data_IF_342881887391
#
_entry.id   IF_342881887391
#
_cell.length_a   1.000
_cell.length_b   1.000
_cell.length_c   1.000
_cell.angle_alpha   90.00
_cell.angle_beta   90.00
_cell.angle_gamma   90.00
#
_symmetry.space_group_name_H-M   'P 1'
#
loop_
_entity.id
_entity.type
_entity.pdbx_description
1 polymer ?
#
# COMPACT_ATOMS: atom_id res chain seq x y z
N UNK A 1 3.49 -13.09 -14.75
CA UNK A 1 3.58 -14.71 -14.37
C UNK A 1 2.87 -15.77 -14.71
N UNK A 2 1.08 -15.69 -15.26
CA UNK A 2 0.63 -16.33 -15.46
C UNK A 2 0.84 -16.98 -17.19
N UNK A 3 1.38 -16.54 -17.81
CA UNK A 3 1.84 -16.66 -19.23
C UNK A 3 3.15 -17.34 -19.32
N UNK A 4 4.09 -17.03 -18.26
CA UNK A 4 5.33 -17.61 -18.29
C UNK A 4 5.31 -18.63 -17.07
N UNK A 5 4.75 -19.08 -16.51
CA UNK A 5 4.51 -20.21 -16.00
C UNK A 5 3.00 -20.69 -15.25
N UNK A 6 2.47 -21.77 -16.49
CA UNK A 6 0.85 -22.30 -16.91
C UNK A 6 0.75 -22.78 -15.11
N UNK A 7 1.60 -23.39 -14.57
CA UNK A 7 1.10 -24.79 -14.01
C UNK A 7 1.86 -23.74 -12.19
N UNK A 8 1.85 -22.26 -12.25
CA UNK A 8 2.40 -22.48 -10.80
C UNK A 8 1.17 -21.47 -10.09
N UNK A 9 1.65 -21.57 -8.95
CA UNK A 9 0.70 -21.23 -7.49
C UNK A 9 0.75 -19.93 -7.35
N UNK A 10 -0.10 -18.74 -7.53
CA UNK A 10 0.24 -17.37 -6.93
C UNK A 10 -0.71 -17.01 -5.68
N UNK A 11 0.16 -16.31 -5.11
CA UNK A 11 -1.10 -15.57 -3.75
C UNK A 11 -0.67 -14.01 -4.14
N UNK A 12 -1.97 -13.00 -4.01
CA UNK A 12 -2.03 -12.02 -4.35
C UNK A 12 -2.93 -11.40 -2.45
N UNK A 13 -2.21 -10.39 -2.36
CA UNK A 13 -2.26 -9.97 -0.91
C UNK A 13 -2.20 -8.27 -0.91
N UNK A 14 -2.68 -8.14 0.20
CA UNK A 14 -2.75 -6.30 0.78
C UNK A 14 -3.03 -6.13 2.05
N UNK A 15 -2.44 -5.25 2.65
CA UNK A 15 -2.88 -5.09 3.83
C UNK A 15 -4.57 -4.84 4.53
N UNK A 16 -5.16 -3.80 3.25
CA UNK A 16 -6.42 -3.20 3.32
C UNK A 16 -7.29 -4.28 2.30
N UNK A 17 -8.59 -4.61 2.78
CA UNK A 17 -9.75 -4.81 2.08
C UNK A 17 -9.76 -4.30 0.98
N UNK A 18 -9.78 -2.88 0.87
CA UNK A 18 -9.94 -2.10 -0.58
C UNK A 18 -8.86 -2.33 -1.64
N UNK A 19 -7.51 -2.75 -1.07
CA UNK A 19 -6.40 -2.84 -1.91
C UNK A 19 -6.36 -4.10 -2.40
N UNK A 20 -7.28 -5.21 -1.62
CA UNK A 20 -7.19 -6.42 -2.09
C UNK A 20 -8.63 -6.46 -3.19
N UNK A 21 -9.38 -5.78 -3.14
CA UNK A 21 -10.46 -5.82 -4.15
C UNK A 21 -9.62 -5.05 -5.28
N UNK A 22 -8.57 -4.01 -5.45
CA UNK A 22 -8.34 -3.62 -6.26
C UNK A 22 -7.14 -4.37 -6.85
N UNK A 23 -6.66 -5.00 -6.47
CA UNK A 23 -6.00 -5.73 -6.91
C UNK A 23 -6.41 -7.51 -7.67
N UNK A 24 -7.60 -7.30 -7.33
CA UNK A 24 -8.60 -8.48 -7.56
C UNK A 24 -9.25 -8.21 -9.19
N UNK A 25 -9.79 -6.85 -8.88
CA UNK A 25 -10.20 -6.17 -10.67
C UNK A 25 -9.18 -6.11 -11.37
N UNK A 26 -7.85 -5.51 -10.66
CA UNK A 26 -7.12 -5.10 -12.15
C UNK A 26 -5.88 -6.33 -12.45
N UNK A 27 -6.29 -7.40 -12.06
CA UNK A 27 -5.63 -8.75 -12.71
C UNK A 27 -6.11 -9.82 -12.96
N UNK A 28 -7.81 -9.79 -12.56
CA UNK A 28 -9.17 -10.37 -13.02
C UNK A 28 -8.66 -11.67 -12.38
N UNK A 29 -8.37 -11.87 -11.13
CA UNK A 29 -7.94 -12.93 -10.70
C UNK A 29 -8.94 -12.43 -9.06
N UNK A 30 -10.11 -13.13 -8.63
CA UNK A 30 -11.02 -13.16 -7.53
C UNK A 30 -10.34 -13.71 -6.28
N UNK A 31 -9.13 -13.95 -6.08
CA UNK A 31 -8.55 -14.58 -4.99
C UNK A 31 -7.83 -13.82 -4.11
N UNK A 32 -7.54 -12.64 -4.79
CA UNK A 32 -6.89 -11.18 -3.58
C UNK A 32 -7.52 -11.24 -2.31
N UNK A 33 -6.70 -11.41 -1.41
CA UNK A 33 -6.87 -11.85 -0.14
C UNK A 33 -6.46 -10.48 0.20
N UNK A 34 -6.43 -9.83 1.95
CA UNK A 34 -6.16 -9.53 2.40
C UNK A 34 -4.70 -10.49 3.66
N UNK A 35 -3.47 -9.49 3.95
CA UNK A 35 -2.77 -10.30 4.81
C UNK A 35 -3.16 -10.99 5.73
N UNK A 36 -3.92 -10.31 6.96
CA UNK A 36 -4.70 -11.12 8.20
C UNK A 36 -5.40 -12.43 7.61
N UNK A 37 -6.35 -12.22 6.60
CA UNK A 37 -7.27 -13.46 6.03
C UNK A 37 -6.38 -14.29 5.68
N UNK A 38 -5.68 -13.97 4.53
CA UNK A 38 -4.16 -15.11 4.58
C UNK A 38 -3.40 -15.60 5.05
N UNK A 39 -2.85 -15.34 5.90
CA UNK A 39 -2.22 -15.58 6.92
C UNK A 39 -3.08 -16.10 8.03
N UNK A 40 -4.16 -16.48 8.00
CA UNK A 40 -5.23 -16.94 8.69
C UNK A 40 -5.36 -16.25 10.67
N UNK A 41 -4.99 -14.58 10.30
CA UNK A 41 -4.68 -14.00 11.86
C UNK A 41 -6.23 -13.66 11.68
N UNK A 42 -7.46 -13.74 11.49
CA UNK A 42 -8.53 -13.15 11.42
C UNK A 42 -9.47 -13.79 12.78
N UNK A 43 -8.89 -14.30 13.35
CA UNK A 43 -10.02 -15.31 14.40
C UNK A 43 -9.80 -14.77 15.81
N UNK A 44 -9.23 -13.89 16.42
CA UNK A 44 -9.16 -13.07 17.66
C UNK A 44 -9.14 -14.10 18.45
N UNK A 45 -8.48 -15.17 18.49
CA UNK A 45 -7.11 -15.84 19.60
C UNK A 45 -5.88 -15.49 18.87
N UNK A 46 -5.48 -14.95 20.02
CA UNK A 46 -4.11 -15.03 20.44
C UNK A 46 -3.70 -16.46 20.25
N UNK A 47 -2.51 -16.50 18.94
CA UNK A 47 -2.17 -17.47 19.07
C UNK A 47 -0.68 -18.37 19.57
N UNK A 48 -1.58 -19.13 19.92
CA UNK A 48 -0.43 -20.08 21.66
C UNK A 48 0.40 -20.66 20.65
N UNK A 49 1.55 -20.71 21.65
CA UNK A 49 3.07 -21.36 21.29
C UNK A 49 2.61 -22.71 20.84
N UNK A 50 1.33 -23.05 20.57
CA UNK A 50 1.18 -24.41 19.79
C UNK A 50 0.72 -24.66 18.75
N UNK A 51 -0.10 -23.67 17.96
CA UNK A 51 -1.00 -23.68 16.98
C UNK A 51 0.18 -23.79 15.61
N UNK A 52 -0.48 -24.93 15.32
CA UNK A 52 0.08 -25.15 13.66
C UNK A 52 0.34 -23.54 12.38
N UNK A 53 1.82 -23.34 12.39
CA UNK A 53 1.83 -22.10 11.94
C UNK A 53 1.15 -22.38 10.27
N UNK A 54 -0.04 -22.21 9.42
CA UNK A 54 -0.32 -22.16 8.55
C UNK A 54 0.54 -21.75 7.08
N UNK A 55 1.39 -22.39 6.53
CA UNK A 55 2.50 -21.32 5.57
C UNK A 55 1.49 -21.14 4.08
N UNK A 56 1.66 -20.04 3.26
CA UNK A 56 1.31 -19.71 2.15
C UNK A 56 1.91 -20.77 0.95
N UNK A 57 0.77 -21.71 0.76
CA UNK A 57 0.99 -22.41 -0.47
C UNK A 57 1.38 -21.82 -1.53
N UNK A 58 2.43 -21.30 -2.37
CA UNK A 58 2.69 -20.70 -2.91
C UNK A 58 3.82 -20.70 -3.82
N UNK A 59 4.29 -20.33 -5.52
CA UNK A 59 5.43 -20.56 -5.97
C UNK A 59 5.45 -18.69 -5.72
N UNK A 60 4.61 -17.72 -5.85
CA UNK A 60 4.82 -16.25 -5.69
C UNK A 60 3.64 -15.73 -4.88
N UNK A 61 4.13 -14.83 -4.21
CA UNK A 61 3.51 -14.44 -3.25
C UNK A 61 3.77 -12.68 -3.85
N UNK A 62 2.44 -11.99 -4.24
CA UNK A 62 3.00 -10.38 -4.58
C UNK A 62 1.83 -10.11 -3.65
N UNK A 63 2.50 -8.74 -2.34
CA UNK A 63 2.07 -8.07 -1.47
C UNK A 63 2.05 -6.55 -1.93
N UNK A 64 0.90 -5.80 -2.23
CA UNK A 64 0.71 -4.41 -2.54
C UNK A 64 0.59 -3.58 -1.33
N UNK A 65 0.68 -2.64 -1.71
CA UNK A 65 0.31 -1.41 -0.79
C UNK A 65 1.25 -1.78 0.49
N UNK A 66 2.42 -2.46 0.41
CA UNK A 66 3.77 -2.73 1.36
C UNK A 66 3.83 -2.01 2.71
N UNK A 67 4.02 -0.73 2.16
CA UNK A 67 4.44 0.72 3.15
C UNK A 67 3.67 0.69 4.61
N UNK A 68 2.35 -0.35 4.42
CA UNK A 68 1.27 0.30 5.59
C UNK A 68 1.84 -1.14 6.24
N UNK A 69 2.27 -1.79 5.96
CA UNK A 69 2.64 -3.03 6.72
C UNK A 69 4.02 -2.75 8.10
N UNK A 70 3.05 -3.21 9.48
CA UNK A 70 3.81 -2.64 10.43
C UNK A 70 4.98 -4.34 10.86
N UNK A 71 5.32 -3.72 11.80
CA UNK A 71 7.21 -4.47 11.80
C UNK A 71 6.39 -6.05 12.29
N UNK A 72 5.07 -6.30 13.42
CA UNK A 72 4.39 -7.22 13.98
C UNK A 72 3.58 -8.05 12.43
N UNK A 73 2.95 -7.22 12.16
CA UNK A 73 2.14 -8.16 10.48
C UNK A 73 3.31 -8.46 9.45
N UNK A 74 4.45 -7.72 9.36
CA UNK A 74 5.53 -8.32 8.92
C UNK A 74 6.52 -9.69 9.16
N UNK A 75 6.27 -9.45 10.39
CA UNK A 75 6.93 -10.67 10.98
C UNK A 75 6.37 -11.87 11.03
N UNK A 76 4.38 -11.86 11.25
CA UNK A 76 3.49 -13.13 10.89
C UNK A 76 3.69 -13.29 9.15
N UNK A 77 3.92 -12.55 8.33
CA UNK A 77 4.15 -12.94 6.99
C UNK A 77 4.93 -13.32 6.43
N UNK A 78 6.53 -13.32 6.98
CA UNK A 78 7.90 -14.21 6.64
C UNK A 78 8.07 -14.73 7.37
N UNK A 79 7.09 -15.26 8.53
CA UNK A 79 7.36 -16.38 9.27
C UNK A 79 6.23 -17.98 8.36
N UNK A 80 4.96 -17.23 7.93
CA UNK A 80 4.40 -18.44 6.91
C UNK A 80 5.05 -18.52 5.64
N UNK A 81 5.85 -17.38 5.03
CA UNK A 81 6.52 -18.16 3.60
C UNK A 81 7.21 -18.63 3.61
N UNK A 82 6.90 -19.93 2.40
CA UNK A 82 8.37 -21.02 1.97
C UNK A 82 9.13 -20.82 1.74
N UNK A 83 10.02 -21.27 1.71
CA UNK A 83 11.81 -21.00 1.62
C UNK A 83 11.86 -20.89 0.02
N UNK A 84 10.83 -21.54 -0.62
CA UNK A 84 11.25 -22.00 -2.36
C UNK A 84 10.20 -20.81 -2.32
N UNK A 85 8.87 -19.74 -2.21
CA UNK A 85 8.28 -18.89 -2.62
C UNK A 85 8.80 -17.65 -3.14
N UNK A 86 9.20 -17.14 -3.99
CA UNK A 86 9.57 -15.96 -4.67
C UNK A 86 8.17 -14.78 -4.05
N UNK A 87 8.81 -13.76 -3.70
CA UNK A 87 8.16 -12.33 -2.68
C UNK A 87 8.57 -11.26 -3.54
N UNK A 88 7.06 -10.84 -4.35
CA UNK A 88 7.35 -9.37 -4.60
C UNK A 88 6.62 -8.45 -3.39
N UNK A 89 7.29 -7.69 -2.94
CA UNK A 89 6.59 -6.31 -2.36
C UNK A 89 6.13 -4.63 -3.49
N UNK A 90 5.21 -4.76 -3.51
CA UNK A 90 4.78 -3.38 -4.20
C UNK A 90 4.51 -2.02 -3.44
N UNK A 91 4.97 -1.25 -3.36
CA UNK A 91 4.16 0.12 -2.50
C UNK A 91 4.89 1.09 -2.74
N UNK A 92 5.05 2.27 -1.87
CA UNK A 92 5.01 4.03 -2.16
C UNK A 92 5.83 4.63 -0.88
N UNK A 93 7.13 4.36 -0.46
CA UNK A 93 8.04 4.45 0.72
C UNK A 93 7.55 6.13 1.27
N UNK A 94 6.68 6.92 0.29
CA UNK A 94 6.48 8.13 0.14
C UNK A 94 5.14 8.73 0.82
N UNK A 95 4.16 7.23 0.45
CA UNK A 95 2.80 7.45 0.91
C UNK A 95 2.86 7.51 2.55
N UNK A 96 1.79 7.45 3.38
CA UNK A 96 1.55 7.26 5.08
C UNK A 96 1.93 5.73 5.34
N UNK A 97 3.23 5.61 6.33
CA UNK A 97 3.50 4.67 6.82
C UNK A 97 2.45 3.99 7.54
N UNK A 98 2.80 2.45 8.42
CA UNK A 98 2.02 1.70 8.98
C UNK A 98 1.81 2.20 10.21
N UNK A 99 -0.01 2.45 10.97
CA UNK A 99 -0.34 2.98 11.93
C UNK A 99 0.65 2.14 13.07
N UNK A 100 0.70 0.88 12.71
CA UNK A 100 1.83 -0.02 13.82
C UNK A 100 3.20 0.29 14.30
N UNK A 101 3.58 -0.14 14.90
CA UNK A 101 5.32 -0.10 15.07
C UNK A 101 6.19 -0.49 13.94
N UNK A 102 7.24 0.34 13.42
CA UNK A 102 8.33 0.00 12.53
C UNK A 102 8.21 0.52 10.96
N UNK A 103 8.53 0.68 10.35
CA UNK A 103 8.79 1.17 8.73
C UNK A 103 9.42 0.03 8.13
N UNK A 104 9.08 -1.09 8.50
CA UNK A 104 9.42 -2.65 7.21
C UNK A 104 9.95 -2.06 5.60
N UNK A 105 9.05 -1.83 5.01
CA UNK A 105 9.43 -1.11 3.63
C UNK A 105 10.44 -0.41 3.27
N UNK A 106 10.35 0.88 4.10
CA UNK A 106 11.43 1.73 4.04
C UNK A 106 12.63 1.10 4.34
N UNK A 107 13.01 0.69 5.60
CA UNK A 107 14.14 -0.44 5.60
C UNK A 107 14.54 -1.03 5.06
N UNK A 108 13.41 -2.08 4.15
CA UNK A 108 13.63 -2.99 3.34
C UNK A 108 14.91 -2.60 2.22
N UNK A 109 14.00 -1.40 1.42
CA UNK A 109 14.19 -0.44 0.17
C UNK A 109 15.69 -0.27 0.63
N UNK A 110 16.09 0.58 1.86
CA UNK A 110 17.53 1.21 1.72
C UNK A 110 18.78 0.00 2.73
N UNK A 111 18.02 -1.23 2.75
CA UNK A 111 18.87 -2.41 3.30
C UNK A 111 20.56 -2.86 2.28
N UNK A 112 19.74 -2.66 1.03
CA UNK A 112 21.01 -3.05 -0.14
C UNK A 112 20.84 -4.71 0.41
N UNK A 113 19.75 -5.31 0.72
CA UNK A 113 19.59 -7.03 1.19
C UNK A 113 18.74 -7.03 -0.06
N UNK A 114 17.88 -6.62 -0.37
CA UNK A 114 16.66 -7.33 -1.63
C UNK A 114 16.88 -6.42 -2.67
N UNK A 115 16.85 -6.94 -4.04
CA UNK A 115 16.37 -6.14 -5.31
C UNK A 115 15.31 -5.35 -5.28
N UNK A 116 15.43 -4.06 -5.51
CA UNK A 116 14.54 -2.58 -5.70
C UNK A 116 14.42 -2.27 -6.92
N UNK A 117 13.56 -2.21 -7.36
CA UNK A 117 12.86 -1.37 -9.23
C UNK A 117 12.14 -0.29 -8.31
N UNK A 118 12.71 0.99 -8.58
CA UNK A 118 11.85 2.05 -8.70
C UNK A 118 10.92 2.63 -9.46
N UNK A 119 10.13 2.86 -9.64
CA UNK A 119 8.90 3.41 -10.62
C UNK A 119 8.67 5.03 -10.88
N UNK A 120 9.60 6.15 -11.24
CA UNK A 120 9.77 6.90 -11.20
C UNK A 120 8.72 7.83 -12.08
N UNK A 121 8.09 6.97 -13.12
CA UNK A 121 7.05 7.92 -14.22
C UNK A 121 5.85 7.22 -13.65
N UNK A 122 4.96 8.69 -13.22
CA UNK A 122 3.87 9.13 -13.21
C UNK A 122 2.74 8.82 -14.28
N UNK A 123 1.84 7.99 -14.76
CA UNK A 123 0.83 7.82 -15.55
C UNK A 123 -0.38 8.01 -15.29
N UNK A 124 -0.92 8.27 -13.77
CA UNK A 124 -2.26 8.06 -13.59
C UNK A 124 -2.62 9.73 -13.09
N UNK A 125 -1.97 10.82 -13.94
CA UNK A 125 -2.40 11.73 -13.30
C UNK A 125 -1.85 13.17 -14.90
N UNK A 126 -2.80 13.59 -15.33
CA UNK A 126 -2.52 14.68 -16.59
C UNK A 126 -1.20 15.29 -16.56
N UNK A 127 -0.34 14.99 -17.43
CA UNK A 127 1.19 15.69 -17.67
C UNK A 127 1.40 16.86 -16.80
N UNK A 128 0.16 17.48 -16.44
CA UNK A 128 0.01 18.98 -16.29
C UNK A 128 -0.58 19.21 -14.81
N UNK A 129 -0.53 18.15 -14.24
CA UNK A 129 -1.82 18.19 -13.18
C UNK A 129 -0.55 19.16 -11.71
N UNK A 130 -1.12 19.98 -11.49
CA UNK A 130 -0.54 20.46 -9.99
C UNK A 130 -0.40 19.92 -8.92
N UNK A 131 -1.43 18.97 -8.52
CA UNK A 131 -1.30 18.06 -7.66
C UNK A 131 0.07 17.03 -7.44
N UNK A 132 0.28 16.34 -8.58
CA UNK A 132 1.49 15.61 -8.88
C UNK A 132 2.43 16.43 -8.57
N UNK A 133 2.97 17.42 -9.34
CA UNK A 133 3.54 18.60 -9.32
C UNK A 133 4.22 18.66 -7.62
N UNK A 134 3.19 19.26 -6.71
CA UNK A 134 3.39 19.93 -5.44
C UNK A 134 3.65 18.94 -4.66
N UNK A 135 2.64 17.77 -4.79
CA UNK A 135 3.22 16.61 -3.90
C UNK A 135 4.52 15.72 -4.17
N UNK A 136 5.37 15.94 -5.65
CA UNK A 136 6.75 16.14 -5.18
C UNK A 136 7.63 17.04 -4.47
N UNK A 137 7.10 17.98 -4.87
CA UNK A 137 7.72 19.15 -3.72
C UNK A 137 7.67 19.28 -2.57
N UNK A 138 6.67 18.89 -1.85
CA UNK A 138 5.80 18.81 -0.34
C UNK A 138 6.88 17.58 -0.15
N UNK A 139 7.28 16.43 -0.73
CA UNK A 139 8.13 15.41 -0.32
C UNK A 139 9.43 15.70 -0.53
N UNK A 140 10.02 16.46 -1.39
CA UNK A 140 11.32 16.84 -1.35
C UNK A 140 11.48 18.05 0.01
N UNK A 141 10.66 18.17 0.83
CA UNK A 141 10.66 19.12 1.65
C UNK A 141 10.17 21.25 1.25
N UNK A 142 9.77 21.38 0.54
CA UNK A 142 9.69 22.26 -0.18
C UNK A 142 8.38 22.98 0.15
N UNK A 143 8.66 24.40 0.55
CA UNK A 143 7.71 25.63 0.75
C UNK A 143 6.69 25.56 -0.39
N UNK A 144 7.46 25.99 -1.78
CA UNK A 144 7.01 26.64 -2.72
C UNK A 144 6.31 25.67 -3.42
N UNK A 145 4.39 25.90 -3.79
CA UNK A 145 3.64 25.32 -4.15
C UNK A 145 3.13 26.38 -5.25
N UNK A 146 2.44 25.85 -6.11
CA UNK A 146 1.96 26.37 -7.50
C UNK A 146 0.33 25.85 -7.06
N UNK A 147 -0.18 27.18 -7.31
CA UNK A 147 -1.84 26.84 -7.11
C UNK A 147 -2.51 27.22 -8.46
N UNK A 148 -3.64 26.58 -8.80
CA UNK A 148 -4.26 26.48 -10.31
C UNK A 148 -5.79 26.17 -9.82
N UNK A 149 -5.73 25.52 -10.90
CA UNK A 149 -7.59 24.97 -11.06
C UNK A 149 -8.02 23.87 -10.35
N UNK A 150 -6.43 22.82 -10.06
CA UNK A 150 -6.88 21.46 -9.60
C UNK A 150 -5.91 21.57 -8.42
N UNK A 151 -5.17 22.59 -8.06
CA UNK A 151 -4.11 22.74 -6.46
C UNK A 151 -5.19 24.20 -6.06
N UNK A 152 -5.56 24.50 -5.17
CA UNK A 152 -6.10 25.37 -4.11
C UNK A 152 -5.52 25.53 -3.03
N UNK A 153 -5.50 26.95 -2.48
CA UNK A 153 -5.11 27.03 -0.85
C UNK A 153 -6.64 28.39 -0.62
N UNK A 154 -6.62 27.21 0.33
CA UNK A 154 -8.64 28.19 0.88
C UNK A 154 -7.92 28.22 2.56
N UNK A 155 -7.20 30.11 2.78
CA UNK A 155 -7.31 30.25 4.03
C UNK A 155 -9.02 30.32 4.74
N UNK A 156 -8.83 29.88 5.65
CA UNK A 156 -9.80 29.49 7.22
C UNK A 156 -9.15 29.66 8.45
N UNK A 157 -9.21 30.96 8.86
CA UNK A 157 -8.79 31.31 10.27
C UNK A 157 -9.40 30.41 11.48
N UNK A 158 -10.48 30.10 11.59
CA UNK A 158 -11.55 29.07 12.31
C UNK A 158 -11.69 28.16 12.11
N UNK A 159 -11.74 26.65 12.38
CA UNK A 159 -11.93 25.31 12.66
C UNK A 159 -13.57 25.85 12.26
N UNK A 160 -14.90 26.45 12.81
CA UNK A 160 -15.85 26.51 12.31
C UNK A 160 -16.12 27.09 10.64
N UNK A 161 -15.18 27.92 9.99
CA UNK A 161 -15.44 28.48 9.01
C UNK A 161 -14.13 27.23 7.88
N UNK A 162 -13.33 26.71 8.47
CA UNK A 162 -12.81 25.77 7.75
C UNK A 162 -14.10 24.70 7.54
N UNK A 163 -15.15 23.96 8.29
CA UNK A 163 -15.75 23.46 8.30
C UNK A 163 -16.94 23.50 7.33
N UNK A 164 -17.33 24.89 7.50
CA UNK A 164 -18.52 25.56 6.60
C UNK A 164 -17.68 25.19 5.01
N UNK A 165 -16.88 25.71 4.73
CA UNK A 165 -15.74 26.28 3.02
C UNK A 165 -15.87 24.58 2.66
N UNK A 166 -15.84 23.00 3.71
CA UNK A 166 -15.46 22.36 2.82
C UNK A 166 -16.62 21.46 2.69
N UNK A 167 -18.01 21.96 3.71
CA UNK A 167 -19.21 21.32 3.42
C UNK A 167 -19.64 22.14 2.03
N UNK A 168 -19.59 23.59 1.51
CA UNK A 168 -19.75 24.13 0.70
C UNK A 168 -18.87 24.08 -0.63
N UNK A 169 -17.53 23.46 -0.42
CA UNK A 169 -17.31 22.98 -1.85
C UNK A 169 -17.40 21.70 -2.08
N UNK A 170 -17.89 20.76 -1.26
CA UNK A 170 -18.15 19.49 -1.55
C UNK A 170 -19.39 19.07 -1.95
N UNK A 171 -20.76 20.59 -1.58
CA UNK A 171 -22.31 20.48 -2.38
C UNK A 171 -21.94 20.88 -3.45
N UNK A 172 -21.10 21.64 -3.99
CA UNK A 172 -20.74 22.23 -5.00
C UNK A 172 -20.18 21.23 -6.86
N UNK A 173 -19.59 19.98 -6.14
CA UNK A 173 -18.60 19.23 -6.40
C UNK A 173 -19.28 18.15 -7.02
N UNK A 174 -20.70 17.79 -5.62
CA UNK A 174 -21.26 16.45 -5.69
C UNK A 174 -22.36 16.74 -6.23
#
# INVERSE_FOLDING_TARGET
FKNLHQKGKFALMAPTGRASRRMAESTGVDEARTLHSALGLCTGEEVGDGERVRFVDADLVIVDEFSMVDMWLAQQFFKRIGQHTRVVLVGDPNQLPSVGAGNVFYELIHSGMVPVTVLDWIFRQSKDGLIAYNAKFINEGSTKLYYGNDFVFVDSPTQIETARRIQDIYCKEA
#
